data_IF_600958806666
#
_entry.id   IF_600958806666
#
_cell.length_a   1.000
_cell.length_b   1.000
_cell.length_c   1.000
_cell.angle_alpha   90.00
_cell.angle_beta   90.00
_cell.angle_gamma   90.00
#
_symmetry.space_group_name_H-M   'P 1'
#
loop_
_entity.id
_entity.type
_entity.pdbx_description
1 polymer ?
#
# COMPACT_ATOMS: atom_id res chain seq x y z
N UNK A 1 5.03 -6.56 -5.47
CA UNK A 1 6.29 -6.10 -4.83
C UNK A 1 5.88 -6.08 -3.84
N UNK A 2 5.03 -5.98 -3.44
CA UNK A 2 4.61 -5.18 -1.77
C UNK A 2 5.08 -6.26 -0.75
N UNK A 3 4.58 -7.47 -0.71
CA UNK A 3 4.51 -8.93 -0.21
C UNK A 3 5.76 -9.38 0.31
N UNK A 4 6.70 -8.94 -0.77
CA UNK A 4 8.35 -9.48 -0.87
C UNK A 4 8.99 -8.57 -1.16
N UNK A 5 8.96 -7.41 -1.44
CA UNK A 5 9.94 -6.16 -1.28
C UNK A 5 9.65 -5.20 -0.08
N UNK A 6 8.63 -4.43 -0.16
CA UNK A 6 8.32 -3.36 0.69
C UNK A 6 8.10 -3.84 2.47
N UNK A 7 7.36 -5.27 2.59
CA UNK A 7 6.91 -5.24 3.56
C UNK A 7 7.36 -5.98 4.74
N UNK A 8 8.38 -6.95 3.88
CA UNK A 8 10.01 -7.58 4.64
C UNK A 8 10.26 -7.35 5.20
N UNK A 9 10.39 -5.93 5.30
CA UNK A 9 11.91 -5.56 6.11
C UNK A 9 11.36 -4.77 7.33
N UNK A 10 10.11 -3.96 7.02
CA UNK A 10 9.30 -3.47 8.79
C UNK A 10 8.78 -4.70 9.36
N UNK A 11 8.30 -5.83 8.90
CA UNK A 11 7.80 -7.34 9.37
C UNK A 11 8.58 -7.62 10.71
N UNK A 12 9.67 -7.98 9.39
CA UNK A 12 11.14 -8.32 10.61
C UNK A 12 11.97 -7.06 11.62
N UNK A 13 11.67 -5.78 11.69
CA UNK A 13 11.73 -4.73 12.04
C UNK A 13 11.30 -4.91 13.83
N UNK A 14 9.46 -5.37 13.54
CA UNK A 14 8.64 -5.23 14.59
C UNK A 14 8.99 -6.44 15.38
N UNK A 15 10.46 -7.60 14.99
CA UNK A 15 10.76 -9.02 15.98
C UNK A 15 11.85 -8.33 16.75
N UNK A 16 12.38 -6.77 16.70
CA UNK A 16 13.34 -6.53 17.45
C UNK A 16 12.81 -5.69 18.62
N UNK A 17 11.34 -5.13 18.57
CA UNK A 17 10.70 -4.56 19.62
C UNK A 17 10.66 -4.95 21.04
N UNK A 18 10.63 -4.33 22.02
CA UNK A 18 11.18 -5.02 23.83
C UNK A 18 9.44 -4.94 24.11
N UNK A 19 9.71 -5.63 25.41
CA UNK A 19 7.59 -5.78 25.76
C UNK A 19 7.64 -4.38 26.01
N UNK A 20 6.10 -4.13 26.21
CA UNK A 20 5.08 -2.96 26.53
C UNK A 20 5.10 -3.37 27.71
N UNK A 21 5.46 -4.35 28.59
CA UNK A 21 4.91 -4.71 30.04
C UNK A 21 5.97 -5.49 30.36
N UNK A 22 5.67 -5.93 32.41
CA UNK A 22 6.49 -6.88 32.76
C UNK A 22 6.19 -8.22 32.46
N UNK A 23 6.68 -8.80 31.53
CA UNK A 23 5.97 -10.24 30.91
C UNK A 23 6.21 -11.16 31.65
N UNK A 24 7.25 -11.37 32.82
CA UNK A 24 7.12 -12.36 33.87
C UNK A 24 6.61 -12.56 34.94
N UNK A 25 5.87 -11.29 35.31
CA UNK A 25 4.91 -11.45 36.08
C UNK A 25 3.69 -12.01 35.39
N UNK A 26 3.67 -12.41 33.97
CA UNK A 26 2.45 -12.88 33.91
C UNK A 26 2.80 -14.93 33.56
N UNK A 27 1.43 -15.02 34.08
CA UNK A 27 1.48 -16.73 34.08
C UNK A 27 1.09 -16.86 32.30
N UNK A 28 2.45 -18.35 32.28
CA UNK A 28 2.07 -18.75 30.77
C UNK A 28 1.00 -19.25 30.03
N UNK A 29 1.03 -18.53 28.91
CA UNK A 29 -0.26 -18.61 28.15
C UNK A 29 -1.24 -20.23 27.86
N UNK A 30 -2.52 -20.09 27.85
CA UNK A 30 -3.29 -21.04 27.57
C UNK A 30 -3.58 -21.26 26.15
N UNK A 31 -3.15 -22.42 25.24
CA UNK A 31 -3.12 -22.72 24.20
C UNK A 31 -4.03 -22.99 23.44
N UNK A 32 -5.48 -23.47 23.99
CA UNK A 32 -6.57 -23.51 23.80
C UNK A 32 -7.45 -22.13 23.80
N UNK A 33 -7.14 -21.10 24.41
CA UNK A 33 -7.56 -19.94 24.59
C UNK A 33 -7.11 -18.90 24.03
N UNK A 34 -5.46 -18.49 24.17
CA UNK A 34 -5.29 -17.50 23.66
C UNK A 34 -4.58 -18.09 22.39
N UNK A 35 -4.66 -18.43 20.97
CA UNK A 35 -4.50 -18.19 20.33
C UNK A 35 -3.29 -17.12 19.79
N UNK A 36 -2.72 -17.43 18.82
CA UNK A 36 -1.66 -16.07 18.20
C UNK A 36 -2.49 -14.98 17.66
N UNK A 37 -3.29 -16.06 16.67
CA UNK A 37 -4.10 -15.07 15.57
C UNK A 37 -5.50 -15.52 16.71
N UNK A 38 -6.44 -14.09 16.99
CA UNK A 38 -7.83 -14.14 17.44
C UNK A 38 -8.71 -13.29 16.27
N UNK A 39 -10.01 -13.67 16.31
CA UNK A 39 -11.08 -13.02 15.26
C UNK A 39 -10.74 -11.65 16.12
N UNK A 40 -10.56 -11.42 16.52
CA UNK A 40 -10.00 -9.60 17.19
C UNK A 40 -9.37 -9.36 16.25
N UNK A 41 -8.36 -9.79 16.60
CA UNK A 41 -7.16 -9.81 15.33
C UNK A 41 -6.94 -9.45 13.99
N UNK A 42 -8.15 -10.42 13.39
CA UNK A 42 -8.68 -10.78 11.99
C UNK A 42 -9.64 -9.33 11.74
N UNK A 43 -10.64 -9.04 12.81
CA UNK A 43 -11.55 -7.67 12.52
C UNK A 43 -10.90 -6.32 12.67
N UNK A 44 -9.60 -6.46 13.36
CA UNK A 44 -9.04 -5.15 14.08
C UNK A 44 -7.89 -4.54 11.95
N UNK A 45 -7.16 -6.06 11.86
CA UNK A 45 -7.02 -5.40 10.57
C UNK A 45 -6.88 -5.61 9.26
N UNK A 46 -8.31 -6.77 8.79
CA UNK A 46 -8.55 -7.04 7.43
C UNK A 46 -9.94 -5.98 7.52
N UNK A 47 -10.40 -5.55 8.42
CA UNK A 47 -11.95 -4.98 8.89
C UNK A 47 -11.41 -3.13 8.43
N UNK A 48 -10.72 -2.86 9.76
CA UNK A 48 -10.48 -1.17 9.87
C UNK A 48 -9.62 -0.86 9.17
N UNK A 49 -8.02 -1.20 9.61
CA UNK A 49 -7.00 -0.98 8.86
C UNK A 49 -6.98 -1.24 7.54
N UNK A 50 -7.14 -2.37 6.82
CA UNK A 50 -6.95 -2.68 5.76
C UNK A 50 -8.22 -1.94 4.52
N UNK A 51 -9.10 -1.48 5.47
CA UNK A 51 -10.54 -0.95 4.95
C UNK A 51 -9.75 0.60 4.55
N UNK A 52 -9.01 1.09 5.28
CA UNK A 52 -8.44 2.34 5.05
C UNK A 52 -7.78 2.71 4.53
N UNK A 53 -6.53 1.57 3.84
CA UNK A 53 -5.64 1.27 3.43
C UNK A 53 -6.05 1.23 1.63
N UNK A 54 -7.15 0.26 1.09
CA UNK A 54 -7.67 0.33 0.19
C UNK A 54 -8.06 1.45 -0.23
N UNK A 55 -9.00 2.12 0.81
CA UNK A 55 -9.62 3.47 0.38
C UNK A 55 -8.81 4.46 0.02
N UNK A 56 -7.97 4.62 0.49
CA UNK A 56 -6.51 5.32 0.46
C UNK A 56 -5.52 5.22 -1.02
N UNK A 57 -5.67 4.14 -1.57
CA UNK A 57 -5.49 3.28 -2.81
C UNK A 57 -6.01 3.72 -3.82
N UNK A 58 -7.61 3.62 -3.85
CA UNK A 58 -8.13 3.67 -4.82
C UNK A 58 -8.73 5.21 -5.03
N UNK A 59 -8.26 6.03 -3.79
CA UNK A 59 -8.58 7.63 -4.00
C UNK A 59 -7.42 8.08 -4.69
N UNK A 60 -5.99 7.56 -4.72
CA UNK A 60 -5.26 8.06 -5.40
C UNK A 60 -5.05 7.54 -6.76
N UNK A 61 -6.12 6.35 -7.14
CA UNK A 61 -5.93 5.68 -8.16
C UNK A 61 -7.30 6.78 -9.19
N UNK A 62 -8.28 6.97 -8.52
CA UNK A 62 -9.20 7.79 -8.96
C UNK A 62 -8.71 9.64 -9.28
N UNK A 63 -8.22 10.25 -8.32
CA UNK A 63 -7.48 11.32 -8.81
C UNK A 63 -6.53 10.76 -10.11
N UNK A 64 -5.56 10.18 -10.39
CA UNK A 64 -4.84 10.19 -11.60
C UNK A 64 -6.01 9.97 -12.61
N UNK A 65 -6.37 8.98 -12.30
CA UNK A 65 -7.53 8.98 -13.44
C UNK A 65 -8.45 10.07 -14.13
N UNK A 66 -8.60 10.63 -13.02
CA UNK A 66 -9.32 12.11 -13.59
C UNK A 66 -8.27 13.41 -14.00
N UNK A 67 -7.16 13.71 -13.39
CA UNK A 67 -6.18 14.57 -13.71
C UNK A 67 -6.17 14.11 -15.80
N UNK A 68 -6.57 12.83 -15.81
CA UNK A 68 -6.03 12.60 -17.37
C UNK A 68 -7.24 12.05 -18.20
N UNK A 69 -8.62 12.69 -17.72
CA UNK A 69 -9.68 13.12 -18.24
C UNK A 69 -10.41 11.90 -17.86
N UNK A 70 -10.12 10.59 -17.40
CA UNK A 70 -11.24 9.62 -17.40
C UNK A 70 -11.48 9.72 -15.67
N UNK A 71 -13.46 10.49 -15.80
CA UNK A 71 -13.43 10.73 -14.73
C UNK A 71 -14.31 9.39 -14.03
N UNK A 72 -14.45 9.15 -12.56
CA UNK A 72 -14.74 7.93 -12.16
C UNK A 72 -16.02 7.61 -12.47
N UNK A 73 -17.23 8.57 -12.82
CA UNK A 73 -18.76 8.06 -13.51
C UNK A 73 -18.06 7.52 -15.15
N UNK A 74 -17.31 7.63 -15.94
CA UNK A 74 -17.12 7.11 -16.99
C UNK A 74 -16.19 5.51 -16.61
N UNK A 75 -15.24 5.65 -15.53
CA UNK A 75 -14.88 4.34 -15.34
C UNK A 75 -15.72 3.09 -15.21
N UNK A 76 -16.98 3.02 -14.49
CA UNK A 76 -17.98 2.51 -14.38
C UNK A 76 -18.29 1.64 -15.62
N UNK A 77 -17.83 -0.16 -16.22
CA UNK A 77 -18.37 -0.56 -17.28
C UNK A 77 -17.34 -0.60 -18.35
N UNK A 78 -15.74 0.61 -18.31
CA UNK A 78 -15.24 0.38 -19.60
C UNK A 78 -14.46 -0.44 -19.44
N UNK A 79 -13.79 -1.44 -18.43
CA UNK A 79 -12.69 -2.54 -18.79
C UNK A 79 -12.54 -2.73 -19.83
N UNK A 80 -14.41 -3.49 -20.57
CA UNK A 80 -14.26 -4.39 -22.13
C UNK A 80 -13.94 -3.67 -23.46
N UNK A 81 -13.85 -2.12 -23.16
CA UNK A 81 -13.54 -1.11 -23.95
C UNK A 81 -11.80 -0.76 -23.72
N UNK A 82 -11.27 -0.54 -22.60
CA UNK A 82 -10.14 -0.52 -21.84
C UNK A 82 -9.14 -1.70 -22.43
N UNK A 83 -9.59 -2.83 -22.13
CA UNK A 83 -8.83 -4.09 -22.55
C UNK A 83 -8.65 -4.69 -24.05
N UNK A 84 -9.67 -4.09 -25.00
CA UNK A 84 -9.54 -3.89 -26.54
C UNK A 84 -8.98 -3.76 -27.17
N UNK A 85 -7.84 -4.36 -27.98
CA UNK A 85 -6.55 -3.77 -28.34
C UNK A 85 -6.82 -3.19 -29.73
N UNK A 86 -8.40 -4.24 -30.33
CA UNK A 86 -9.53 -3.01 -31.73
C UNK A 86 -9.61 -1.57 -31.52
N UNK A 87 -9.87 -1.12 -30.66
CA UNK A 87 -10.62 0.42 -30.37
C UNK A 87 -9.04 1.07 -29.80
N UNK A 88 -9.07 2.12 -30.92
CA UNK A 88 -7.99 3.08 -31.01
C UNK A 88 -8.63 4.45 -30.54
N UNK A 89 -9.79 4.54 -30.33
CA UNK A 89 -10.44 6.10 -30.49
C UNK A 89 -11.24 6.01 -28.86
N UNK A 90 -10.82 5.59 -27.85
CA UNK A 90 -11.28 5.46 -27.21
C UNK A 90 -11.80 6.65 -26.50
N UNK A 91 -12.97 7.43 -26.43
CA UNK A 91 -13.23 8.43 -25.79
C UNK A 91 -13.37 9.07 -24.63
N UNK A 92 -12.42 9.96 -23.73
CA UNK A 92 -12.82 10.10 -22.45
C UNK A 92 -13.63 11.09 -21.83
N UNK A 93 -13.62 11.69 -20.98
CA UNK A 93 -14.86 12.44 -20.32
C UNK A 93 -15.03 13.75 -21.00
N UNK A 94 -13.47 13.92 -21.41
CA UNK A 94 -13.44 15.14 -22.32
C UNK A 94 -13.64 15.42 -23.52
N UNK A 95 -13.70 14.43 -24.86
CA UNK A 95 -13.97 14.19 -25.79
C UNK A 95 -12.48 13.80 -26.31
N UNK A 96 -11.41 13.42 -25.41
CA UNK A 96 -10.33 13.37 -26.56
C UNK A 96 -10.34 11.72 -26.45
N UNK A 97 -9.33 11.31 -28.07
CA UNK A 97 -9.52 9.46 -27.89
C UNK A 97 -8.17 9.27 -27.35
N UNK A 98 -8.41 8.17 -27.21
CA UNK A 98 -7.02 7.77 -26.77
C UNK A 98 -6.87 6.26 -27.19
N UNK A 99 -5.51 6.15 -27.75
CA UNK A 99 -5.16 5.06 -28.18
C UNK A 99 -4.59 3.75 -27.50
N UNK A 100 -4.65 2.70 -27.50
CA UNK A 100 -4.46 1.48 -27.05
C UNK A 100 -3.02 1.43 -25.90
N UNK A 101 -1.97 2.05 -26.45
CA UNK A 101 -1.06 1.79 -25.79
C UNK A 101 -1.14 3.27 -24.61
N UNK A 102 -1.49 4.04 -24.84
CA UNK A 102 -1.45 5.29 -23.77
C UNK A 102 -2.21 4.89 -23.35
N UNK A 103 -3.45 4.36 -23.26
CA UNK A 103 -4.67 3.35 -22.42
C UNK A 103 -3.11 2.81 -20.44
N UNK A 104 -2.54 1.97 -21.87
CA UNK A 104 -1.75 0.78 -21.03
C UNK A 104 -0.39 2.02 -20.23
N UNK A 105 -0.07 2.43 -20.76
CA UNK A 105 0.78 3.60 -19.80
C UNK A 105 0.33 4.21 -19.03
N UNK A 106 -1.02 4.58 -18.67
CA UNK A 106 -2.07 5.21 -17.92
C UNK A 106 -2.21 4.41 -16.86
N UNK A 107 -2.79 3.35 -17.45
CA UNK A 107 -3.16 2.09 -16.45
C UNK A 107 -2.08 2.06 -15.39
N UNK A 108 -0.48 1.11 -16.05
CA UNK A 108 0.97 1.28 -15.28
C UNK A 108 0.70 2.28 -14.33
N UNK A 109 1.00 3.58 -14.96
CA UNK A 109 0.96 4.77 -13.89
C UNK A 109 0.22 4.94 -12.89
N UNK A 110 -1.09 4.11 -12.95
CA UNK A 110 -2.22 4.23 -11.65
C UNK A 110 -1.57 3.14 -11.04
N UNK A 111 -1.56 2.21 -11.52
CA UNK A 111 -0.67 0.84 -10.27
C UNK A 111 0.76 1.03 -9.94
N UNK A 112 1.18 2.17 -10.34
CA UNK A 112 2.78 2.70 -9.59
C UNK A 112 2.70 3.69 -8.75
N UNK A 113 1.29 4.48 -8.55
CA UNK A 113 1.01 5.05 -7.53
C UNK A 113 0.01 4.26 -6.22
N UNK A 114 -0.52 3.68 -6.61
CA UNK A 114 -1.10 2.85 -6.14
C UNK A 114 -0.44 2.22 -5.10
N UNK A 115 0.62 1.28 -5.43
CA UNK A 115 1.73 1.34 -4.39
C UNK A 115 2.49 1.74 -3.91
N UNK A 116 2.42 3.31 -4.26
CA UNK A 116 3.16 4.44 -3.72
C UNK A 116 2.55 4.68 -2.25
N UNK A 117 1.21 4.17 -2.53
CA UNK A 117 0.35 5.12 -1.82
C UNK A 117 0.29 3.73 -0.62
N UNK A 118 -0.06 2.05 -1.17
CA UNK A 118 0.41 1.61 0.02
C UNK A 118 1.40 1.94 0.72
N UNK A 119 2.66 2.33 0.20
CA UNK A 119 4.01 2.26 1.29
C UNK A 119 3.69 2.84 2.02
N UNK A 120 2.95 4.35 1.67
CA UNK A 120 2.48 5.21 2.37
C UNK A 120 1.79 4.80 3.69
N UNK A 121 0.71 4.11 3.23
CA UNK A 121 -0.07 3.84 4.23
C UNK A 121 0.65 2.61 5.38
N UNK A 122 1.31 1.84 4.91
CA UNK A 122 2.23 1.33 5.39
C UNK A 122 3.17 1.73 6.54
N UNK A 123 3.52 2.91 6.42
CA UNK A 123 4.50 3.51 7.42
C UNK A 123 3.44 3.64 8.54
N UNK A 124 2.12 4.13 8.63
CA UNK A 124 1.29 4.58 9.51
C UNK A 124 1.02 3.00 10.53
N UNK A 125 0.90 2.15 9.87
CA UNK A 125 0.31 0.54 10.04
C UNK A 125 1.70 0.29 10.69
N UNK A 126 2.94 0.52 10.60
CA UNK A 126 3.88 -0.12 11.02
C UNK A 126 4.30 0.69 12.47
N UNK A 127 3.62 1.91 12.74
CA UNK A 127 3.94 2.77 13.85
C UNK A 127 2.76 2.24 14.73
N UNK A 128 1.49 1.34 14.15
CA UNK A 128 0.28 1.13 14.95
C UNK A 128 0.51 -0.06 15.42
N UNK A 129 1.36 -1.05 14.56
CA UNK A 129 1.70 -2.51 14.78
C UNK A 129 3.19 -2.74 16.43
N UNK A 130 3.90 -1.39 16.25
CA UNK A 130 4.35 -1.23 17.16
C UNK A 130 3.89 -1.55 18.67
N UNK A 131 3.03 -1.17 18.95
CA UNK A 131 2.17 -1.30 20.49
C UNK A 131 0.89 -2.09 20.05
N UNK A 132 0.59 -3.10 21.08
CA UNK A 132 -1.18 -3.55 20.99
C UNK A 132 -1.99 -3.16 22.26
N UNK A 133 -0.86 -2.08 22.92
CA UNK A 133 -1.73 -1.30 24.50
C UNK A 133 -1.33 -0.45 25.05
N UNK A 134 -0.12 -0.16 24.52
CA UNK A 134 0.73 1.13 25.34
C UNK A 134 0.36 2.53 24.47
N UNK A 135 0.64 3.44 24.65
CA UNK A 135 0.77 4.81 23.72
C UNK A 135 2.29 5.12 23.07
N UNK A 136 2.47 4.75 21.98
CA UNK A 136 3.57 5.26 21.45
C UNK A 136 4.26 6.33 22.51
N UNK A 137 3.53 7.48 22.57
CA UNK A 137 4.19 8.33 23.41
C UNK A 137 4.92 7.81 24.62
N UNK A 138 3.95 6.54 25.37
CA UNK A 138 4.32 6.18 26.75
C UNK A 138 5.82 5.50 26.31
N UNK A 139 5.68 4.21 25.46
CA UNK A 139 6.66 3.61 24.99
C UNK A 139 7.79 3.94 24.09
N UNK A 140 7.31 5.19 23.42
CA UNK A 140 8.87 5.72 23.03
C UNK A 140 9.12 5.18 21.64
N UNK A 141 9.88 5.59 20.84
CA UNK A 141 10.31 5.30 19.66
C UNK A 141 11.79 5.12 19.64
N UNK A 142 12.42 3.67 20.54
CA UNK A 142 13.39 3.15 20.84
C UNK A 142 14.21 2.20 19.40
N UNK A 143 12.97 1.49 18.89
CA UNK A 143 13.69 0.55 17.96
C UNK A 143 14.28 1.16 16.72
N UNK A 144 15.73 1.47 16.54
CA UNK A 144 16.22 1.94 15.40
C UNK A 144 15.94 1.03 14.17
N UNK A 145 15.77 -0.34 13.86
CA UNK A 145 16.03 -0.76 13.11
C UNK A 145 14.84 -0.67 12.28
N UNK A 146 13.41 -0.54 13.21
CA UNK A 146 11.98 -0.24 12.90
C UNK A 146 12.26 1.41 11.94
N UNK A 147 12.74 2.26 12.20
CA UNK A 147 13.55 3.20 11.49
C UNK A 147 13.88 2.86 10.30
N UNK A 148 15.11 2.22 10.29
CA UNK A 148 15.69 1.86 8.97
C UNK A 148 14.99 1.51 8.19
N UNK A 149 14.40 0.43 8.75
CA UNK A 149 13.54 -0.52 7.51
C UNK A 149 12.36 0.66 6.28
N UNK A 150 11.84 1.51 7.46
CA UNK A 150 10.88 2.55 6.51
C UNK A 150 11.79 3.81 5.74
N UNK A 151 12.93 3.84 5.61
CA UNK A 151 13.71 3.93 4.95
C UNK A 151 14.07 3.26 4.21
N UNK A 152 14.46 2.31 4.21
CA UNK A 152 14.83 1.12 3.07
C UNK A 152 13.90 1.28 2.39
N UNK A 153 12.37 0.84 2.88
CA UNK A 153 11.02 0.59 1.68
C UNK A 153 11.00 1.93 1.28
N UNK A 154 11.15 2.83 1.56
CA UNK A 154 10.98 4.32 0.48
C UNK A 154 11.99 4.37 0.11
N UNK A 155 13.08 4.41 -0.01
CA UNK A 155 14.09 3.80 -1.44
C UNK A 155 13.34 3.24 -1.89
N UNK A 156 13.10 1.92 -1.75
CA UNK A 156 12.99 0.73 -2.76
C UNK A 156 11.75 1.26 -3.51
N UNK A 157 10.78 1.70 -2.66
CA UNK A 157 9.58 2.21 -3.61
C UNK A 157 10.01 3.50 -4.99
N UNK A 158 10.57 4.38 -4.61
CA UNK A 158 11.40 5.58 -5.13
C UNK A 158 12.09 4.89 -5.98
N UNK A 159 13.16 3.95 -5.69
CA UNK A 159 14.00 3.38 -7.10
C UNK A 159 12.80 2.55 -8.23
N UNK A 160 11.97 1.85 -7.49
CA UNK A 160 11.04 1.13 -8.59
C UNK A 160 9.77 1.82 -9.53
N UNK A 161 9.63 3.37 -8.57
CA UNK A 161 8.89 4.02 -9.94
C UNK A 161 9.69 4.75 -10.28
N UNK A 162 10.86 5.18 -10.10
CA UNK A 162 11.79 6.50 -11.02
C UNK A 162 12.90 5.56 -11.84
N UNK A 163 13.37 4.33 -11.27
CA UNK A 163 14.61 3.58 -12.15
C UNK A 163 14.42 3.53 -13.48
N UNK A 164 15.38 4.34 -14.61
CA UNK A 164 15.12 3.97 -15.93
C UNK A 164 15.05 2.37 -16.33
N UNK A 165 14.63 2.04 -16.78
CA UNK A 165 14.58 0.99 -17.50
C UNK A 165 13.70 -0.10 -16.79
N UNK A 166 12.86 0.18 -15.71
CA UNK A 166 11.63 -0.26 -15.16
C UNK A 166 10.62 -0.56 -16.13
N UNK A 167 10.66 -0.73 -17.66
CA UNK A 167 9.75 -0.29 -18.33
C UNK A 167 8.79 -2.02 -18.84
N UNK A 168 10.46 -3.19 -18.18
CA UNK A 168 10.06 -4.58 -18.32
C UNK A 168 8.60 -4.68 -17.26
N UNK A 169 8.93 -4.03 -15.99
CA UNK A 169 8.14 -4.02 -15.24
C UNK A 169 6.52 -3.62 -14.66
N UNK A 170 6.78 -2.93 -16.20
CA UNK A 170 5.72 -1.95 -15.99
C UNK A 170 5.38 -0.82 -15.48
N UNK A 171 6.68 0.02 -14.64
CA UNK A 171 6.47 0.76 -13.43
C UNK A 171 7.09 1.97 -14.48
N UNK A 172 6.06 3.21 -14.07
CA UNK A 172 6.21 4.32 -15.08
C UNK A 172 5.83 5.40 -13.92
N UNK A 173 6.71 7.01 -13.82
CA UNK A 173 7.14 7.55 -13.29
C UNK A 173 5.66 8.40 -12.83
N UNK A 174 5.38 8.59 -11.70
CA UNK A 174 4.36 9.21 -11.40
C UNK A 174 4.92 10.80 -11.26
N UNK A 175 4.10 11.89 -12.10
CA UNK A 175 4.37 13.09 -11.68
C UNK A 175 3.97 13.54 -10.63
N UNK A 176 4.34 14.13 -9.87
CA UNK A 176 4.37 15.16 -8.15
C UNK A 176 3.67 16.20 -8.69
#
# INVERSE_FOLDING_TARGET
>A
CIDVLTDMLPAISLAYEEAESDIMQRPPRNPFKDHLVTGKLYFFAYGHIGFFEAAAGFFVYFVIMSEYGFLPERLIGLRKEWDSMLINDLQDSYGMEWTYEERKVLQYTCYTAFLIAVVITQWADAFICKTRRNSIFTQGIKNWQLHVSIIVETVIACVLAYCPGNSYLKFYPVKF
#
